data_IF_241204298868
#
_entry.id   IF_241204298868
#
_cell.length_a   1.000
_cell.length_b   1.000
_cell.length_c   1.000
_cell.angle_alpha   90.00
_cell.angle_beta   90.00
_cell.angle_gamma   90.00
#
_symmetry.space_group_name_H-M   'P 1'
#
loop_
_entity.id
_entity.type
_entity.pdbx_description
1 polymer ?
#
# COMPACT_ATOMS: atom_id res chain seq x y z
N UNK A 1 -3.62 -18.16 6.21
CA UNK A 1 -3.12 -17.41 5.31
C UNK A 1 -2.95 -17.24 4.40
N UNK A 2 -3.25 -15.97 3.42
CA UNK A 2 -3.29 -15.82 1.79
C UNK A 2 -2.46 -15.78 1.05
N UNK A 3 -1.73 -16.08 0.27
CA UNK A 3 -0.77 -15.69 -0.28
C UNK A 3 -1.11 -15.23 -2.05
N UNK A 4 -0.64 -14.16 -2.03
CA UNK A 4 -1.15 -13.72 -4.06
C UNK A 4 -0.47 -14.91 -4.61
N UNK A 5 -1.26 -15.09 -5.67
CA UNK A 5 -1.08 -16.18 -6.68
C UNK A 5 0.28 -15.43 -7.99
N UNK A 6 0.35 -14.38 -7.93
CA UNK A 6 1.49 -13.74 -8.67
C UNK A 6 3.15 -13.80 -7.62
N UNK A 7 3.08 -14.35 -7.07
CA UNK A 7 3.96 -14.82 -6.25
C UNK A 7 5.12 -16.10 -6.85
N UNK A 8 5.96 -15.68 -7.10
CA UNK A 8 7.04 -16.82 -7.79
C UNK A 8 7.75 -18.20 -6.77
N UNK A 9 7.34 -18.72 -6.74
CA UNK A 9 8.31 -19.72 -5.68
C UNK A 9 9.20 -20.26 -6.56
N UNK A 10 10.50 -20.26 -5.81
CA UNK A 10 11.51 -21.10 -6.23
C UNK A 10 10.76 -22.47 -6.81
N UNK A 11 11.90 -23.40 -6.89
CA UNK A 11 11.72 -24.98 -7.34
C UNK A 11 11.41 -25.65 -6.03
N UNK A 12 10.50 -26.48 -6.35
CA UNK A 12 9.97 -27.13 -5.18
C UNK A 12 9.37 -26.48 -3.95
N UNK A 13 8.89 -25.27 -3.77
CA UNK A 13 8.54 -24.62 -2.87
C UNK A 13 7.13 -24.44 -3.54
N UNK A 14 6.06 -24.06 -2.75
CA UNK A 14 4.19 -23.45 -2.66
C UNK A 14 3.95 -22.80 -1.43
N UNK A 15 3.08 -21.83 -1.51
CA UNK A 15 2.19 -21.29 -0.05
C UNK A 15 2.55 -22.85 1.07
N UNK A 16 2.11 -23.97 1.09
CA UNK A 16 1.95 -24.76 1.99
C UNK A 16 3.51 -25.41 2.76
N UNK A 17 4.54 -25.36 1.19
CA UNK A 17 6.35 -25.94 1.69
C UNK A 17 7.18 -24.96 1.10
N UNK A 18 7.83 -24.21 2.35
CA UNK A 18 8.84 -23.17 2.01
C UNK A 18 8.96 -22.85 3.72
N UNK A 19 10.46 -22.21 3.26
CA UNK A 19 10.99 -21.98 4.29
C UNK A 19 10.73 -21.47 6.17
N UNK A 20 9.11 -20.34 5.48
CA UNK A 20 8.62 -20.56 7.06
C UNK A 20 7.75 -21.46 7.53
N UNK A 21 6.97 -22.18 6.82
CA UNK A 21 6.40 -23.08 7.31
C UNK A 21 7.33 -24.62 7.32
N UNK A 22 7.85 -24.23 7.19
CA UNK A 22 9.32 -25.55 7.71
C UNK A 22 9.44 -24.93 9.06
N UNK A 23 10.11 -23.64 9.29
CA UNK A 23 10.48 -23.04 10.76
C UNK A 23 9.73 -23.45 11.55
N UNK A 24 8.01 -22.64 10.96
CA UNK A 24 7.10 -22.76 11.79
C UNK A 24 7.12 -23.77 12.70
N UNK A 25 7.06 -25.20 11.58
CA UNK A 25 6.84 -26.85 12.29
C UNK A 25 7.72 -27.09 12.95
N UNK A 26 9.41 -26.63 12.50
CA UNK A 26 10.60 -27.20 13.09
C UNK A 26 10.96 -26.83 14.98
N UNK A 27 10.18 -25.08 14.85
CA UNK A 27 10.66 -24.67 15.78
C UNK A 27 9.45 -24.33 17.20
N UNK A 28 8.43 -23.95 16.33
CA UNK A 28 6.99 -24.42 17.19
C UNK A 28 5.76 -25.08 17.28
N UNK A 29 6.02 -26.10 17.00
CA UNK A 29 5.10 -27.32 16.15
C UNK A 29 4.11 -26.98 15.49
N UNK A 30 4.00 -25.69 14.98
CA UNK A 30 2.76 -25.45 14.04
C UNK A 30 2.65 -25.66 12.79
N UNK A 31 2.04 -26.44 12.48
CA UNK A 31 1.73 -27.33 11.04
C UNK A 31 0.41 -25.62 10.38
N UNK A 32 1.51 -24.85 9.80
CA UNK A 32 0.53 -24.02 8.73
C UNK A 32 0.41 -24.50 7.40
N UNK A 33 -0.62 -23.99 7.60
CA UNK A 33 -1.93 -24.36 5.95
C UNK A 33 -2.04 -23.27 5.14
N UNK A 34 -2.22 -22.92 3.72
CA UNK A 34 -2.61 -22.14 3.71
C UNK A 34 -4.15 -22.54 3.16
N UNK A 35 -5.16 -21.54 3.32
CA UNK A 35 -6.44 -21.69 2.91
C UNK A 35 -7.30 -22.01 1.48
N UNK A 36 -6.59 -20.84 0.81
CA UNK A 36 -6.59 -20.55 -0.57
C UNK A 36 -5.58 -19.76 -1.08
N UNK A 37 -5.29 -19.69 -2.23
CA UNK A 37 -4.93 -18.63 -2.88
C UNK A 37 -5.22 -17.38 -3.81
N UNK A 38 -4.89 -16.38 -4.30
CA UNK A 38 -5.98 -15.25 -4.31
C UNK A 38 -4.94 -14.26 -5.46
N UNK A 39 -5.24 -14.08 -6.61
CA UNK A 39 -4.57 -13.10 -7.58
C UNK A 39 -4.54 -11.74 -7.05
N UNK A 40 -5.77 -11.56 -6.52
CA UNK A 40 -5.67 -9.60 -6.00
C UNK A 40 -6.67 -9.86 -4.71
N UNK A 41 -7.08 -8.72 -3.70
CA UNK A 41 -7.87 -8.54 -2.98
C UNK A 41 -9.26 -8.67 -2.94
N UNK A 42 -10.01 -9.17 -4.33
CA UNK A 42 -11.49 -8.58 -4.62
C UNK A 42 -11.46 -10.15 -4.61
N UNK A 43 -11.04 -10.74 -4.70
CA UNK A 43 -10.90 -12.54 -5.52
C UNK A 43 -10.68 -13.19 -3.57
N UNK A 44 -9.39 -12.58 -3.05
CA UNK A 44 -9.55 -12.92 -1.19
C UNK A 44 -10.62 -12.59 -0.68
N UNK A 45 -11.26 -11.49 -1.16
CA UNK A 45 -12.92 -10.92 -0.38
C UNK A 45 -13.99 -11.89 -0.58
N UNK A 46 -13.79 -12.09 -1.96
CA UNK A 46 -15.01 -13.03 -2.45
C UNK A 46 -14.93 -14.30 -1.70
N UNK A 47 -13.54 -15.12 -1.68
CA UNK A 47 -13.39 -16.29 -1.12
C UNK A 47 -13.28 -16.53 0.72
N UNK A 48 -13.42 -15.28 0.96
CA UNK A 48 -13.71 -15.14 2.34
C UNK A 48 -15.20 -14.92 3.29
N UNK A 49 -15.35 -14.26 2.08
CA UNK A 49 -17.14 -14.31 2.24
C UNK A 49 -18.30 -15.56 1.96
N UNK A 50 -17.62 -16.33 1.12
CA UNK A 50 -18.14 -17.68 0.75
C UNK A 50 -17.58 -18.74 2.10
N UNK A 51 -16.29 -18.00 2.60
CA UNK A 51 -16.50 -19.14 3.51
C UNK A 51 -17.10 -19.16 5.24
N UNK A 52 -16.91 -17.30 5.25
CA UNK A 52 -17.82 -17.00 6.03
C UNK A 52 -19.27 -17.73 6.08
N UNK A 53 -19.70 -17.64 4.66
CA UNK A 53 -21.41 -18.19 4.73
C UNK A 53 -21.47 -19.24 4.68
N UNK A 54 -20.14 -20.34 4.66
CA UNK A 54 -20.38 -21.94 4.62
C UNK A 54 -19.81 -22.01 5.81
N UNK A 55 -19.78 -21.35 7.12
CA UNK A 55 -19.25 -21.60 8.33
C UNK A 55 -18.46 -22.20 8.46
N UNK A 56 -17.23 -22.37 7.72
CA UNK A 56 -15.81 -22.60 7.40
C UNK A 56 -14.81 -21.75 6.95
N UNK A 57 -14.53 -20.39 8.02
CA UNK A 57 -13.07 -19.83 8.40
C UNK A 57 -12.04 -20.32 8.50
N UNK A 58 -11.09 -20.13 7.55
CA UNK A 58 -9.52 -20.39 8.17
C UNK A 58 -9.64 -19.84 9.69
N UNK A 59 -8.65 -20.83 10.52
CA UNK A 59 -8.20 -19.74 12.18
C UNK A 59 -7.58 -19.00 11.89
N UNK A 60 -6.61 -18.17 10.93
CA UNK A 60 -6.32 -17.05 11.12
C UNK A 60 -6.96 -15.91 9.43
N UNK A 61 -7.25 -15.53 9.32
CA UNK A 61 -7.89 -14.73 8.44
C UNK A 61 -7.51 -13.12 8.45
N UNK A 62 -7.21 -12.41 7.10
CA UNK A 62 -7.15 -11.00 7.36
C UNK A 62 -8.56 -10.03 7.00
N UNK A 63 -8.88 -9.15 7.95
CA UNK A 63 -10.04 -8.31 7.92
C UNK A 63 -9.91 -6.97 7.62
N UNK A 64 -10.75 -6.25 7.19
CA UNK A 64 -11.33 -5.02 7.22
C UNK A 64 -12.08 -4.25 8.35
N UNK A 65 -12.15 -3.34 8.87
CA UNK A 65 -12.85 -2.82 9.81
C UNK A 65 -14.22 -3.32 9.75
N UNK A 66 -14.90 -2.83 8.19
CA UNK A 66 -16.60 -2.80 8.38
C UNK A 66 -16.71 -4.72 8.34
N UNK A 67 -15.83 -5.58 8.14
CA UNK A 67 -15.53 -7.43 8.01
C UNK A 67 -15.57 -7.59 9.76
N UNK A 68 -14.86 -6.89 10.43
CA UNK A 68 -14.43 -7.00 11.69
C UNK A 68 -15.93 -6.89 12.47
N UNK A 69 -17.04 -6.02 12.56
CA UNK A 69 -18.36 -5.74 13.01
C UNK A 69 -19.03 -6.61 12.55
N UNK A 70 -19.28 -7.34 10.98
CA UNK A 70 -20.10 -8.32 10.79
C UNK A 70 -19.72 -9.64 11.06
N UNK A 71 -18.40 -10.26 11.42
CA UNK A 71 -18.04 -11.34 11.77
C UNK A 71 -17.84 -11.55 13.49
N UNK A 72 -17.74 -10.09 14.21
CA UNK A 72 -18.08 -10.66 15.27
C UNK A 72 -19.57 -10.55 16.12
N UNK A 73 -20.17 -9.93 15.01
CA UNK A 73 -21.87 -10.31 15.41
C UNK A 73 -22.36 -11.57 15.17
N UNK A 74 -21.79 -11.86 14.22
CA UNK A 74 -22.08 -13.73 14.39
C UNK A 74 -20.97 -14.54 14.80
N UNK A 75 -20.43 -14.21 15.85
CA UNK A 75 -19.53 -15.17 17.00
C UNK A 75 -17.98 -16.04 15.93
N UNK A 76 -17.85 -15.07 15.37
CA UNK A 76 -16.72 -15.85 14.75
C UNK A 76 -15.40 -15.34 14.71
N UNK A 77 -15.07 -13.78 15.36
CA UNK A 77 -14.17 -13.58 16.19
C UNK A 77 -13.53 -14.35 17.37
N UNK A 78 -12.35 -13.71 18.23
CA UNK A 78 -12.16 -13.52 19.75
C UNK A 78 -11.27 -12.26 20.29
N UNK A 79 -11.88 -12.49 21.16
CA UNK A 79 -11.37 -11.19 21.90
C UNK A 79 -9.93 -11.08 22.12
N UNK A 80 -9.19 -10.46 20.92
CA UNK A 80 -7.89 -10.21 20.96
C UNK A 80 -6.97 -9.78 21.91
N UNK A 81 -7.24 -8.43 22.03
CA UNK A 81 -6.94 -7.90 23.60
C UNK A 81 -6.55 -9.00 24.70
N UNK A 82 -7.58 -9.96 25.08
CA UNK A 82 -7.39 -11.22 25.87
C UNK A 82 -6.60 -11.77 25.72
N UNK A 83 -6.14 -12.24 24.64
CA UNK A 83 -5.16 -13.44 23.85
C UNK A 83 -3.44 -12.57 24.10
N UNK A 84 -3.75 -11.13 23.73
CA UNK A 84 -2.31 -10.69 23.55
C UNK A 84 -2.10 -10.87 25.20
N UNK A 85 -3.10 -9.92 25.97
CA UNK A 85 -2.07 -10.23 27.39
C UNK A 85 -1.64 -11.64 27.92
N UNK A 86 -2.71 -12.65 27.71
CA UNK A 86 -2.78 -13.68 27.87
C UNK A 86 -1.35 -14.57 27.30
N UNK A 87 -0.89 -14.74 26.00
CA UNK A 87 -0.13 -15.79 24.84
C UNK A 87 0.79 -14.58 24.46
N UNK A 88 0.53 -12.81 24.41
CA UNK A 88 1.41 -12.21 23.77
C UNK A 88 3.15 -11.99 24.02
N UNK A 89 4.23 -12.18 22.96
CA UNK A 89 5.44 -12.47 23.49
C UNK A 89 5.71 -10.69 24.05
N UNK A 90 6.93 -10.69 24.70
CA UNK A 90 7.02 -9.59 25.37
C UNK A 90 6.98 -8.09 24.06
N UNK A 91 7.68 -8.68 22.88
CA UNK A 91 7.76 -7.59 21.78
C UNK A 91 6.69 -7.35 21.18
N UNK A 92 5.60 -8.29 21.12
CA UNK A 92 4.21 -7.93 20.66
C UNK A 92 3.41 -6.96 21.48
N UNK A 93 3.72 -7.10 23.26
CA UNK A 93 2.88 -6.19 23.89
C UNK A 93 3.98 -4.98 24.00
N UNK A 94 4.93 -5.00 23.37
CA UNK A 94 5.58 -3.51 23.62
C UNK A 94 4.89 -2.89 22.17
N UNK A 95 5.04 -3.25 21.26
CA UNK A 95 4.42 -2.76 19.85
C UNK A 95 3.01 -2.53 20.06
N UNK A 96 2.59 -3.05 21.00
CA UNK A 96 1.06 -2.52 21.09
C UNK A 96 1.03 -1.55 22.27
N UNK A 97 1.67 -1.71 23.10
CA UNK A 97 1.74 -0.44 24.29
C UNK A 97 2.27 1.17 22.74
N UNK A 98 3.60 0.68 22.20
CA UNK A 98 3.66 2.01 21.68
C UNK A 98 2.90 2.33 20.73
N UNK A 99 2.13 1.48 20.17
CA UNK A 99 0.93 1.70 19.02
C UNK A 99 0.11 2.55 19.58
N UNK A 100 -0.25 2.24 20.77
CA UNK A 100 -1.74 3.21 21.62
C UNK A 100 -1.10 4.38 22.10
N UNK A 101 0.26 4.37 22.49
CA UNK A 101 0.75 5.95 22.52
C UNK A 101 0.78 6.55 21.81
N UNK A 102 1.38 6.02 20.32
CA UNK A 102 1.39 6.65 19.15
C UNK A 102 -0.17 7.59 18.41
N UNK A 103 -0.94 6.46 18.82
CA UNK A 103 -2.31 6.78 18.17
C UNK A 103 -3.38 7.37 19.47
N UNK A 104 -2.76 7.38 20.46
CA UNK A 104 -3.38 8.18 21.87
C UNK A 104 -5.01 7.31 22.38
N UNK A 105 -4.84 6.15 22.19
CA UNK A 105 -5.87 4.86 22.65
C UNK A 105 -6.47 4.40 21.67
N UNK A 106 -6.25 5.13 20.13
CA UNK A 106 -7.38 4.45 18.88
C UNK A 106 -7.17 3.56 18.51
N UNK A 107 -5.67 2.54 18.88
CA UNK A 107 -5.22 1.28 17.75
C UNK A 107 -6.28 0.60 17.40
N UNK A 108 -6.61 0.10 18.62
CA UNK A 108 -7.76 -0.87 18.34
C UNK A 108 -9.25 -0.46 17.50
N UNK A 109 -9.17 0.96 17.80
CA UNK A 109 -10.92 1.55 17.79
C UNK A 109 -11.56 1.26 16.28
N UNK A 110 -10.90 1.14 15.27
CA UNK A 110 -11.51 0.36 14.16
C UNK A 110 -11.66 -0.51 13.53
N UNK A 111 -11.34 -1.66 14.96
CA UNK A 111 -11.58 -3.49 14.98
C UNK A 111 -12.35 -3.53 16.45
N UNK A 112 -12.85 -2.79 16.91
CA UNK A 112 -13.64 -3.33 17.88
C UNK A 112 -15.17 -3.02 17.68
N UNK A 113 -15.77 -4.00 18.23
CA UNK A 113 -17.23 -4.10 17.91
C UNK A 113 -17.98 -4.53 19.40
N UNK A 114 -18.72 -3.14 19.89
CA UNK A 114 -19.57 -3.52 21.43
C UNK A 114 -18.51 -3.47 22.68
N UNK A 115 -17.45 -2.75 22.03
CA UNK A 115 -16.36 -2.54 23.60
C UNK A 115 -15.44 -3.78 23.40
N UNK A 116 -15.29 -4.46 22.22
CA UNK A 116 -14.40 -5.72 22.63
C UNK A 116 -13.53 -5.53 20.86
N UNK A 117 -12.24 -5.93 21.46
CA UNK A 117 -11.71 -5.79 20.26
C UNK A 117 -11.08 -7.07 19.68
N UNK A 118 -11.38 -7.16 18.13
CA UNK A 118 -11.68 -8.97 17.62
C UNK A 118 -10.41 -8.74 16.55
N UNK A 119 -9.43 -7.89 16.04
CA UNK A 119 -8.48 -7.87 15.36
C UNK A 119 -7.21 -7.47 15.64
N UNK A 120 -6.02 -7.67 15.47
CA UNK A 120 -4.33 -6.89 15.79
C UNK A 120 -4.69 -6.46 14.82
N UNK A 121 -4.26 -4.87 14.33
CA UNK A 121 -4.34 -3.99 13.56
C UNK A 121 -2.41 -4.64 13.02
N UNK A 122 -2.62 -4.49 11.40
CA UNK A 122 -1.21 -4.56 10.91
C UNK A 122 -0.12 -2.90 11.43
N UNK A 123 0.57 -3.46 12.17
CA UNK A 123 1.06 -2.64 12.68
C UNK A 123 2.77 -2.69 11.96
N UNK A 124 2.98 -1.40 11.25
CA UNK A 124 4.27 -1.26 10.38
C UNK A 124 4.87 0.21 11.05
N UNK A 125 6.07 0.29 10.72
CA UNK A 125 6.93 1.46 10.54
C UNK A 125 6.54 2.66 9.83
N UNK A 126 6.23 3.84 10.49
CA UNK A 126 5.82 4.53 9.57
C UNK A 126 6.45 5.17 8.36
N UNK A 127 8.38 4.84 8.17
CA UNK A 127 8.91 4.54 7.27
C UNK A 127 8.59 3.95 6.47
N UNK A 128 8.07 2.82 6.15
CA UNK A 128 7.28 1.71 5.61
C UNK A 128 6.08 2.41 4.60
N UNK A 129 5.70 3.39 4.82
CA UNK A 129 4.37 3.90 4.04
C UNK A 129 5.17 5.29 3.04
N UNK A 130 6.27 5.73 3.26
CA UNK A 130 6.98 7.00 3.13
C UNK A 130 7.12 6.48 1.16
N UNK A 131 6.69 7.90 0.59
CA UNK A 131 6.98 7.31 -1.30
C UNK A 131 8.54 7.70 -1.03
N UNK A 132 9.41 7.02 -1.80
CA UNK A 132 10.81 7.65 -2.45
C UNK A 132 10.51 8.13 -3.62
N UNK A 133 10.86 8.84 -4.28
CA UNK A 133 11.43 9.39 -5.72
C UNK A 133 12.77 9.04 -6.04
N UNK A 134 12.64 8.63 -7.18
CA UNK A 134 13.79 8.44 -7.67
C UNK A 134 14.07 9.18 -8.83
N UNK A 135 15.57 9.19 -9.35
CA UNK A 135 15.61 10.40 -10.89
C UNK A 135 16.54 9.68 -11.06
N UNK A 136 17.33 9.13 -12.68
CA UNK A 136 18.22 8.69 -13.20
C UNK A 136 19.43 9.98 -12.67
N UNK A 137 20.44 9.62 -11.95
CA UNK A 137 21.72 10.32 -11.82
C UNK A 137 22.71 10.78 -13.12
N UNK A 138 22.99 9.83 -13.96
CA UNK A 138 23.87 9.15 -15.10
C UNK A 138 22.79 10.18 -15.98
N UNK A 139 21.52 10.46 -16.02
CA UNK A 139 21.16 11.34 -17.06
C UNK A 139 20.70 12.91 -16.97
N UNK A 140 20.82 13.10 -15.26
CA UNK A 140 21.03 14.15 -14.74
C UNK A 140 22.72 14.94 -15.46
N UNK A 141 23.46 14.02 -15.00
CA UNK A 141 25.27 14.39 -15.76
C UNK A 141 25.27 15.04 -16.76
N UNK A 142 24.41 13.31 -18.09
CA UNK A 142 24.35 13.86 -19.30
C UNK A 142 23.68 14.85 -19.99
N UNK A 143 22.40 15.43 -19.10
CA UNK A 143 22.07 17.02 -19.36
C UNK A 143 22.42 18.23 -18.59
N UNK A 144 23.88 17.98 -17.61
CA UNK A 144 23.82 18.81 -17.28
C UNK A 144 23.40 19.45 -16.20
N UNK A 145 22.21 18.79 -15.17
CA UNK A 145 21.51 19.66 -14.42
C UNK A 145 21.92 18.72 -12.89
N UNK A 146 21.34 19.76 -12.24
CA UNK A 146 21.34 19.23 -10.79
C UNK A 146 20.33 18.17 -10.34
N UNK A 147 19.98 17.74 -8.83
CA UNK A 147 18.61 17.30 -9.00
C UNK A 147 17.48 18.17 -7.84
N UNK A 148 16.64 18.53 -8.95
CA UNK A 148 15.88 19.05 -9.09
C UNK A 148 15.15 18.93 -7.61
N UNK A 149 14.85 20.38 -6.64
CA UNK A 149 14.60 20.60 -5.49
C UNK A 149 13.06 21.44 -5.27
N UNK A 150 12.83 21.54 -6.67
CA UNK A 150 11.49 21.66 -6.80
C UNK A 150 10.27 21.20 -7.87
N UNK A 151 9.21 21.79 -8.19
CA UNK A 151 8.03 20.62 -9.52
C UNK A 151 8.92 21.43 -10.64
N UNK A 152 9.67 22.59 -10.58
CA UNK A 152 9.35 23.86 -11.43
C UNK A 152 10.72 23.04 -12.18
N UNK A 153 11.49 22.95 -11.10
CA UNK A 153 13.09 22.61 -11.42
C UNK A 153 12.81 21.04 -12.44
N UNK A 154 11.60 20.26 -12.21
CA UNK A 154 12.06 19.27 -12.59
C UNK A 154 11.02 18.99 -13.77
N UNK A 155 10.43 20.25 -13.75
CA UNK A 155 9.94 20.13 -15.29
C UNK A 155 10.60 20.59 -16.13
N UNK A 156 11.94 21.52 -15.72
CA UNK A 156 12.77 21.78 -16.65
C UNK A 156 13.60 20.25 -17.02
N UNK A 157 13.76 19.84 -15.82
CA UNK A 157 14.80 18.71 -16.16
C UNK A 157 13.97 17.39 -17.19
N UNK A 158 12.43 17.31 -17.28
CA UNK A 158 11.71 16.58 -18.45
C UNK A 158 11.83 17.37 -19.47
N UNK A 159 11.97 18.53 -19.45
CA UNK A 159 11.76 19.32 -20.90
C UNK A 159 13.36 19.43 -21.34
N UNK A 160 14.47 19.13 -20.86
CA UNK A 160 15.95 18.66 -21.40
C UNK A 160 15.78 17.38 -21.89
N UNK A 161 15.44 16.52 -20.68
CA UNK A 161 15.45 15.31 -21.32
C UNK A 161 14.65 14.79 -22.48
N UNK A 162 13.22 15.31 -22.88
CA UNK A 162 12.68 15.19 -24.11
C UNK A 162 12.98 15.74 -25.34
N UNK A 163 13.73 16.88 -24.87
CA UNK A 163 14.62 17.75 -26.14
C UNK A 163 15.70 16.34 -26.85
N UNK A 164 16.01 15.72 -25.67
CA UNK A 164 17.15 14.96 -25.99
C UNK A 164 16.70 13.16 -26.70
N UNK A 165 15.95 13.07 -25.38
CA UNK A 165 15.24 11.58 -26.06
C UNK A 165 14.12 12.21 -26.12
N UNK A 166 13.19 12.34 -27.65
CA UNK A 166 12.03 12.87 -27.98
C UNK A 166 10.82 11.32 -27.67
N UNK A 167 11.12 10.15 -27.73
CA UNK A 167 10.52 9.18 -27.71
C UNK A 167 10.65 8.64 -26.25
N UNK A 168 11.51 9.10 -25.39
CA UNK A 168 11.75 8.37 -23.80
C UNK A 168 10.88 8.88 -22.77
N UNK A 169 10.46 8.55 -21.74
CA UNK A 169 9.39 8.91 -21.09
C UNK A 169 9.99 9.48 -19.92
N UNK A 170 9.94 10.93 -19.10
CA UNK A 170 10.00 11.51 -18.65
C UNK A 170 9.49 11.08 -17.41
N UNK A 171 8.61 10.91 -16.73
CA UNK A 171 7.64 10.59 -15.88
C UNK A 171 7.21 8.93 -15.83
N UNK A 172 7.49 8.32 -15.11
CA UNK A 172 6.21 6.78 -15.29
C UNK A 172 5.30 6.72 -14.13
N UNK A 173 4.09 6.32 -14.86
CA UNK A 173 3.24 6.19 -14.02
C UNK A 173 2.38 4.84 -14.37
N UNK A 174 1.70 4.13 -13.82
CA UNK A 174 0.32 2.97 -14.58
C UNK A 174 -0.91 3.47 -14.02
N UNK A 175 -1.63 2.67 -13.86
CA UNK A 175 -3.10 2.80 -14.08
C UNK A 175 -3.56 2.99 -12.60
N UNK A 176 -2.68 3.24 -11.91
CA UNK A 176 -2.80 3.34 -10.16
C UNK A 176 -2.85 4.25 -10.21
N UNK A 177 -3.15 5.68 -10.27
CA UNK A 177 -2.98 6.81 -10.22
C UNK A 177 -3.18 6.94 -8.37
N UNK A 178 -3.68 6.42 -7.71
CA UNK A 178 -3.98 6.47 -6.73
C UNK A 178 -3.31 6.39 -5.37
N UNK A 179 -2.17 5.30 -5.94
CA UNK A 179 -0.92 5.03 -4.70
C UNK A 179 0.04 6.24 -5.49
N UNK A 180 1.04 6.07 -4.66
CA UNK A 180 2.40 7.16 -4.20
C UNK A 180 2.98 7.67 -5.83
N UNK A 181 2.80 7.18 -6.80
CA UNK A 181 2.92 7.43 -7.82
C UNK A 181 2.61 9.22 -8.49
N UNK A 182 1.06 9.90 -8.08
CA UNK A 182 0.80 11.20 -8.23
C UNK A 182 1.13 11.70 -7.17
N UNK A 183 1.64 11.26 -5.85
CA UNK A 183 1.82 11.96 -4.59
C UNK A 183 3.11 12.81 -4.33
N UNK A 184 3.96 12.77 -5.27
CA UNK A 184 4.97 13.44 -6.00
C UNK A 184 4.60 14.87 -6.13
N UNK A 185 3.59 14.97 -7.79
CA UNK A 185 3.07 15.59 -7.66
C UNK A 185 1.96 16.45 -6.97
N UNK A 186 1.06 15.67 -6.10
CA UNK A 186 -0.64 16.35 -5.56
C UNK A 186 0.72 17.53 -4.13
N UNK A 187 1.86 16.66 -3.75
CA UNK A 187 2.14 16.95 -2.44
C UNK A 187 2.99 18.16 -2.64
N UNK A 188 3.31 18.76 -3.66
CA UNK A 188 4.09 19.95 -4.07
C UNK A 188 2.91 21.26 -4.34
N UNK A 189 1.62 20.87 -4.05
CA UNK A 189 0.41 21.17 -4.20
C UNK A 189 -0.24 21.85 -2.70
N UNK A 190 0.03 20.56 -1.80
CA UNK A 190 -0.59 20.54 -0.53
C UNK A 190 -1.53 19.90 -0.70
N UNK A 191 -1.82 19.46 -1.95
CA UNK A 191 -3.25 18.28 -2.39
C UNK A 191 -2.74 16.72 -1.71
N UNK A 192 -4.05 16.45 -1.38
CA UNK A 192 -3.79 15.01 -0.35
C UNK A 192 -5.03 14.49 -0.62
N UNK A 193 -5.24 13.77 -2.03
CA UNK A 193 -6.53 13.31 -1.98
C UNK A 193 -6.67 12.29 -1.22
N UNK A 194 -7.92 11.75 -1.20
CA UNK A 194 -8.39 10.30 -0.16
C UNK A 194 -8.34 10.42 1.31
N UNK A 195 -7.40 11.52 1.47
CA UNK A 195 -7.21 12.09 3.07
C UNK A 195 -8.49 13.03 3.71
N UNK A 196 -8.95 12.65 4.87
CA UNK A 196 -9.02 13.95 5.50
C UNK A 196 -7.87 14.59 6.41
N UNK A 197 -7.95 16.19 5.67
CA UNK A 197 -7.42 16.64 6.42
C UNK A 197 -7.97 17.97 7.16
N UNK A 198 -6.72 18.76 8.10
CA UNK A 198 -7.49 19.78 9.16
C UNK A 198 -6.91 21.15 8.48
N UNK A 199 -8.13 22.22 8.18
CA UNK A 199 -8.32 23.07 7.35
C UNK A 199 -9.05 23.90 8.15
N UNK A 200 -8.68 25.08 8.93
CA UNK A 200 -9.32 25.80 9.61
C UNK A 200 -10.01 25.57 10.73
N UNK A 201 -9.26 24.42 11.27
CA UNK A 201 -9.78 23.85 12.56
C UNK A 201 -11.21 23.08 12.04
N UNK A 202 -11.34 22.51 10.78
CA UNK A 202 -12.00 21.48 10.36
C UNK A 202 -11.70 20.36 9.54
N UNK A 203 -12.19 19.40 9.66
CA UNK A 203 -12.12 18.27 8.75
C UNK A 203 -12.96 18.36 7.14
N UNK A 204 -11.97 18.34 6.24
CA UNK A 204 -12.23 18.65 5.15
C UNK A 204 -11.14 17.39 4.09
N UNK A 205 -12.56 16.92 3.11
CA UNK A 205 -12.41 15.91 2.56
C UNK A 205 -11.36 16.34 1.28
N UNK A 206 -9.89 15.56 1.21
CA UNK A 206 -8.81 16.61 0.30
C UNK A 206 -9.04 16.21 -1.30
N UNK A 207 -10.13 15.22 -1.19
CA UNK A 207 -10.23 14.96 -2.58
C UNK A 207 -10.99 16.47 -3.60
N UNK A 208 -11.49 16.79 -3.14
CA UNK A 208 -12.49 18.16 -2.96
C UNK A 208 -11.76 19.68 -2.90
N UNK A 209 -10.48 19.71 -2.69
CA UNK A 209 -9.61 20.54 -2.42
C UNK A 209 -9.29 21.54 -3.77
N UNK A 210 -9.43 22.63 -3.68
CA UNK A 210 -8.62 23.23 -4.73
C UNK A 210 -7.80 22.89 -5.35
N UNK A 211 -6.32 22.64 -3.61
CA UNK A 211 -5.18 22.19 -4.32
C UNK A 211 -5.04 20.92 -5.48
N UNK A 212 -6.18 19.84 -5.38
CA UNK A 212 -6.17 19.01 -5.88
C UNK A 212 -6.30 19.25 -7.64
N UNK A 213 -6.71 20.35 -8.01
CA UNK A 213 -7.38 20.76 -9.38
C UNK A 213 -5.66 21.32 -10.06
N UNK A 214 -5.41 21.99 -9.10
CA UNK A 214 -3.61 22.48 -9.59
C UNK A 214 -2.74 21.65 -9.59
N UNK A 215 -2.76 20.12 -8.43
CA UNK A 215 -1.90 19.34 -9.25
C UNK A 215 -2.23 18.32 -10.23
N UNK A 216 -3.76 18.48 -10.77
CA UNK A 216 -3.99 17.48 -11.50
C UNK A 216 -4.00 18.59 -12.94
N UNK A 217 -3.85 19.95 -12.96
CA UNK A 217 -3.96 20.55 -13.81
C UNK A 217 -1.90 20.48 -14.63
N UNK A 218 -1.19 20.41 -13.11
CA UNK A 218 -0.21 20.35 -13.75
C UNK A 218 0.25 18.82 -14.68
N UNK A 219 -0.23 18.06 -14.00
CA UNK A 219 -0.31 16.80 -14.63
C UNK A 219 -0.85 16.54 -15.93
N UNK A 220 -1.69 17.26 -16.06
CA UNK A 220 -2.92 17.41 -17.48
C UNK A 220 -1.75 18.18 -18.55
N UNK A 221 -1.27 19.30 -18.11
CA UNK A 221 -0.47 19.82 -18.84
C UNK A 221 1.28 18.99 -19.24
N UNK A 222 1.76 17.70 -18.36
CA UNK A 222 2.58 17.29 -18.15
C UNK A 222 2.73 16.36 -19.37
N UNK A 223 1.48 15.68 -19.49
CA UNK A 223 0.64 14.57 -20.34
C UNK A 223 0.48 15.08 -21.96
N UNK A 224 0.38 16.61 -22.00
CA UNK A 224 -0.22 17.05 -22.88
C UNK A 224 1.41 17.41 -23.79
N UNK A 225 2.71 17.82 -23.04
CA UNK A 225 4.00 17.76 -23.17
C UNK A 225 4.24 16.33 -23.31
N UNK A 226 3.96 15.15 -23.38
CA UNK A 226 4.48 13.87 -23.53
C UNK A 226 5.74 13.95 -22.74
N UNK A 227 5.55 14.46 -21.58
CA UNK A 227 6.81 14.12 -20.32
C UNK A 227 5.87 12.69 -19.20
N UNK A 228 4.44 12.54 -19.47
CA UNK A 228 3.60 11.40 -19.29
C UNK A 228 3.79 10.19 -20.36
N UNK A 229 4.13 8.79 -20.53
CA UNK A 229 3.65 8.02 -21.29
C UNK A 229 2.49 8.13 -21.58
N UNK A 230 1.74 8.05 -22.81
CA UNK A 230 0.12 8.58 -23.49
C UNK A 230 -0.49 7.05 -22.85
N UNK A 231 -0.06 6.23 -22.75
CA UNK A 231 -0.67 4.70 -22.78
C UNK A 231 -0.14 4.08 -21.00
N UNK A 232 -0.04 4.96 -20.08
CA UNK A 232 -0.02 4.73 -19.00
C UNK A 232 -1.39 4.14 -18.02
N UNK A 233 -2.52 4.73 -18.42
CA UNK A 233 -3.53 4.16 -17.93
C UNK A 233 -3.78 2.56 -18.65
N UNK A 234 -3.17 1.62 -19.62
CA UNK A 234 -2.87 0.36 -19.69
C UNK A 234 -2.22 -0.38 -18.82
N UNK A 235 -0.82 0.42 -18.76
CA UNK A 235 -0.05 -0.69 -17.69
C UNK A 235 -0.09 -0.58 -15.84
N UNK A 236 0.18 -1.53 -15.74
CA UNK A 236 -0.05 -2.24 -14.30
C UNK A 236 1.86 -1.80 -13.60
N UNK A 237 1.42 -1.70 -12.64
CA UNK A 237 3.21 -1.67 -11.45
C UNK A 237 4.09 -2.48 -12.29
N UNK A 238 3.10 -3.95 -12.51
CA UNK A 238 4.52 -5.04 -12.96
C UNK A 238 5.22 -4.49 -14.57
N UNK A 239 4.13 -3.89 -15.41
CA UNK A 239 4.50 -3.39 -16.72
C UNK A 239 5.62 -2.06 -16.72
N UNK A 240 5.52 -1.01 -15.76
CA UNK A 240 6.09 0.07 -15.40
C UNK A 240 7.40 -0.52 -14.87
N UNK A 241 7.42 -1.14 -13.65
CA UNK A 241 8.45 -1.61 -13.01
C UNK A 241 9.63 -2.63 -14.65
N UNK A 242 8.43 -3.78 -15.42
CA UNK A 242 9.62 -3.75 -16.41
C UNK A 242 10.31 -2.57 -17.64
N UNK A 243 9.36 -1.75 -17.46
CA UNK A 243 9.80 -0.65 -18.63
C UNK A 243 11.26 -0.06 -17.66
N UNK A 244 10.87 0.53 -16.43
CA UNK A 244 11.86 1.25 -16.05
C UNK A 244 13.60 0.27 -15.64
N UNK A 245 13.24 -0.72 -15.63
CA UNK A 245 14.24 -1.77 -16.23
C UNK A 245 14.90 -2.07 -17.44
N UNK A 246 14.03 -1.91 -18.36
CA UNK A 246 14.74 -1.95 -19.64
C UNK A 246 15.09 -0.30 -19.77
N UNK A 247 15.19 0.98 -18.93
CA UNK A 247 15.73 1.76 -19.51
C UNK A 247 14.78 2.88 -20.52
N UNK A 248 13.21 2.49 -20.61
CA UNK A 248 12.46 3.21 -21.36
C UNK A 248 11.79 4.15 -20.67
#
# INVERSE_FOLDING_TARGET
MVYPTTWKWLEGYDANNNGQTKWLKSHMGINMSCAWDAPDGATDAQKLELAFAADNLPDVIQVTPAQVAKYAAAGKLVDIRALIEEYGSPLLKYMVEDGEEITQGALFQPYTYEGTAYALPIMCDTLVNWNLNYIREDILEELNMEVPGSIDELEAVFEAYKAKYPQGVALGLDNDLQTGKMQLVMSAYQAYPKSWVEKDGQLVYGSIQPEVKEGLARMAEWYQKGYIDPEFVTKDSDRLNHDIAAGE
#
